data_IF_168754316445
#
_entry.id   IF_168754316445
#
_cell.length_a   1.000
_cell.length_b   1.000
_cell.length_c   1.000
_cell.angle_alpha   90.00
_cell.angle_beta   90.00
_cell.angle_gamma   90.00
#
_symmetry.space_group_name_H-M   'P 1'
#
loop_
_entity.id
_entity.type
_entity.pdbx_description
1 polymer ?
#
# COMPACT_ATOMS: atom_id res chain seq x y z
N UNK A 1 -12.34 -12.14 5.25
CA UNK A 1 -11.35 -12.33 6.08
C UNK A 1 -10.42 -11.65 5.83
N UNK A 2 -9.52 -11.32 7.57
CA UNK A 2 -8.36 -10.72 7.20
C UNK A 2 -7.42 -11.50 7.11
N UNK A 3 -6.58 -10.86 5.94
CA UNK A 3 -5.35 -11.42 5.32
C UNK A 3 -4.08 -11.63 6.19
N UNK A 4 -3.67 -12.97 6.42
CA UNK A 4 -2.79 -13.21 7.46
C UNK A 4 -1.45 -12.07 6.94
N UNK A 5 -0.35 -11.86 8.27
CA UNK A 5 0.21 -10.65 8.31
C UNK A 5 1.62 -11.30 7.22
N UNK A 6 1.94 -12.52 6.98
CA UNK A 6 2.92 -12.21 6.08
C UNK A 6 2.59 -12.52 4.77
N UNK A 7 1.47 -12.75 4.42
CA UNK A 7 0.27 -12.85 2.89
C UNK A 7 0.03 -11.35 2.76
N UNK A 8 0.05 -10.37 3.54
CA UNK A 8 -0.25 -8.88 3.71
C UNK A 8 0.53 -8.01 2.39
N UNK A 9 0.10 -7.34 0.86
CA UNK A 9 0.45 -6.88 0.15
C UNK A 9 0.64 -5.20 0.47
N UNK A 10 1.34 -4.71 0.82
CA UNK A 10 1.40 -3.24 1.38
C UNK A 10 0.56 -1.99 0.32
N UNK A 11 0.45 -2.91 -1.00
CA UNK A 11 -0.37 -1.92 -2.20
C UNK A 11 -2.05 -2.62 -1.93
N UNK A 12 -2.60 -3.15 -1.06
CA UNK A 12 -3.56 -3.73 -0.76
C UNK A 12 -4.29 -4.07 -1.75
N UNK A 13 -5.71 -3.65 -2.26
CA UNK A 13 -6.59 -4.15 -3.24
C UNK A 13 -6.37 -4.05 -4.63
N UNK A 14 -5.20 -3.22 -5.23
CA UNK A 14 -4.61 -2.76 -6.39
C UNK A 14 -3.00 -3.82 -6.47
N UNK A 15 -3.58 -4.57 -5.85
CA UNK A 15 -2.17 -6.07 -6.13
C UNK A 15 -3.04 -7.44 -5.44
N UNK A 16 -4.44 -7.46 -5.50
CA UNK A 16 -5.04 -8.31 -5.14
C UNK A 16 -4.99 -8.85 -4.01
N UNK A 17 -5.09 -8.12 -3.27
CA UNK A 17 -5.37 -8.29 -1.61
C UNK A 17 -6.54 -7.17 -1.13
N UNK A 18 -8.03 -8.09 -1.54
CA UNK A 18 -9.03 -7.45 -1.29
C UNK A 18 -9.41 -7.12 0.55
N UNK A 19 -8.57 -7.61 1.21
CA UNK A 19 -7.97 -7.48 2.74
C UNK A 19 -7.57 -5.81 3.28
N UNK A 20 -6.84 -5.26 2.49
CA UNK A 20 -6.14 -4.40 2.58
C UNK A 20 -7.10 -2.95 1.84
N UNK A 21 -6.80 -1.86 2.35
CA UNK A 21 -7.24 -0.09 1.70
C UNK A 21 -7.59 -0.55 0.30
N UNK A 22 -9.06 -0.31 0.33
CA UNK A 22 -9.66 1.02 1.03
C UNK A 22 -10.52 -0.16 2.42
N UNK A 23 -10.64 -1.22 2.05
CA UNK A 23 -11.37 -1.61 3.04
C UNK A 23 -11.00 -2.24 4.23
N UNK A 24 -9.69 -2.77 4.57
CA UNK A 24 -8.73 -2.55 5.16
C UNK A 24 -8.37 -1.57 6.32
N UNK A 25 -8.15 -2.22 8.15
CA UNK A 25 -8.16 -1.00 8.55
C UNK A 25 -6.13 -1.12 9.62
N UNK A 26 -5.53 -1.89 8.57
CA UNK A 26 -4.28 -2.24 8.81
C UNK A 26 -3.26 -1.09 8.82
N UNK A 27 -1.86 -0.86 9.23
CA UNK A 27 -1.40 -0.01 9.06
C UNK A 27 -0.01 -0.29 7.85
N UNK A 28 0.05 -1.52 7.57
CA UNK A 28 0.91 -1.89 6.75
C UNK A 28 0.22 -1.71 5.15
N UNK A 29 -0.47 -1.05 4.95
CA UNK A 29 -0.84 -0.25 3.84
C UNK A 29 -0.21 0.79 3.31
N UNK A 30 0.54 1.11 2.26
CA UNK A 30 0.90 2.18 1.86
C UNK A 30 -0.01 2.92 1.24
N UNK A 31 -1.16 3.51 1.89
CA UNK A 31 -2.39 4.12 1.62
C UNK A 31 -1.50 5.90 0.32
N UNK A 32 -0.70 6.03 0.73
CA UNK A 32 -0.13 7.18 -0.28
C UNK A 32 0.20 6.41 -1.83
N UNK A 33 0.72 5.75 -1.75
CA UNK A 33 1.36 5.08 -3.29
C UNK A 33 -0.26 4.25 -3.93
N UNK A 34 -0.72 3.22 -2.98
CA UNK A 34 -2.25 2.95 -3.34
C UNK A 34 -2.97 4.30 -4.04
N UNK A 35 -3.33 5.36 -3.57
CA UNK A 35 -3.88 6.44 -3.78
C UNK A 35 -3.24 6.92 -5.21
N UNK A 36 -2.17 7.27 -5.23
CA UNK A 36 -1.02 7.99 -6.08
C UNK A 36 -1.27 6.82 -7.22
N UNK A 37 -0.98 5.78 -7.18
CA UNK A 37 -1.04 4.73 -8.31
C UNK A 37 -2.70 4.78 -8.81
N UNK A 38 -3.70 4.38 -7.75
CA UNK A 38 -5.15 4.64 -8.33
C UNK A 38 -5.37 6.08 -9.12
N UNK A 39 -5.24 7.06 -8.62
CA UNK A 39 -5.36 8.59 -9.60
C UNK A 39 -4.34 8.42 -11.10
N UNK A 40 -2.82 7.60 -10.68
CA UNK A 40 -2.16 7.55 -12.11
C UNK A 40 -3.01 6.44 -13.02
N UNK A 41 -4.08 5.99 -12.81
CA UNK A 41 -5.04 5.02 -13.46
C UNK A 41 -4.83 3.42 -13.67
N UNK A 42 -4.13 3.41 -12.16
CA UNK A 42 -4.14 2.17 -12.46
C UNK A 42 -5.34 0.80 -12.22
N UNK A 43 -5.88 1.20 -11.86
CA UNK A 43 -7.10 0.62 -12.36
C UNK A 43 -7.79 0.07 -13.44
N UNK A 44 -7.41 1.21 -14.88
CA UNK A 44 -7.84 1.37 -16.16
C UNK A 44 -6.84 -0.27 -16.18
N UNK A 45 -5.60 -0.09 -16.09
CA UNK A 45 -4.40 -0.89 -16.29
C UNK A 45 -5.25 -2.42 -15.61
N UNK A 46 -5.73 -2.64 -14.47
CA UNK A 46 -6.27 -3.52 -14.54
C UNK A 46 -7.56 -4.45 -15.25
N UNK A 47 -8.09 -3.31 -16.19
CA UNK A 47 -9.25 -3.70 -16.86
C UNK A 47 -10.91 -2.94 -16.58
N UNK A 48 -10.35 -1.81 -15.26
CA UNK A 48 -11.74 -1.09 -15.14
C UNK A 48 -11.71 0.38 -15.67
N UNK A 49 -12.78 0.80 -15.69
CA UNK A 49 -13.27 2.08 -15.75
C UNK A 49 -12.84 2.66 -16.99
N UNK A 50 -12.03 2.54 -17.88
CA UNK A 50 -11.61 2.83 -19.30
C UNK A 50 -10.57 1.75 -20.50
N UNK A 51 -9.77 2.71 -21.39
CA UNK A 51 -8.97 1.55 -21.75
C UNK A 51 -7.52 2.09 -21.81
N UNK A 52 -6.21 1.45 -21.72
CA UNK A 52 -5.09 1.96 -21.27
C UNK A 52 -4.30 3.07 -22.06
N UNK A 53 -4.73 3.53 -22.92
CA UNK A 53 -4.05 5.14 -23.85
C UNK A 53 -5.25 6.03 -22.64
N UNK A 54 -6.00 5.89 -22.01
CA UNK A 54 -6.20 6.87 -21.15
C UNK A 54 -5.52 6.86 -19.94
N UNK A 55 -4.64 6.07 -19.51
CA UNK A 55 -4.08 6.01 -18.28
C UNK A 55 -2.54 5.53 -19.15
N UNK A 56 -1.88 6.55 -19.53
CA UNK A 56 -0.27 5.98 -20.44
C UNK A 56 0.49 6.00 -18.62
N UNK A 57 0.26 6.38 -17.56
CA UNK A 57 1.29 5.82 -16.18
C UNK A 57 0.34 5.03 -15.41
N UNK A 58 -0.53 4.53 -15.54
CA UNK A 58 -1.33 3.67 -14.97
C UNK A 58 -0.72 2.30 -14.70
N UNK A 59 -0.02 1.98 -15.52
CA UNK A 59 1.00 0.77 -15.22
C UNK A 59 2.59 1.05 -14.42
N UNK A 60 2.79 2.64 -14.05
CA UNK A 60 4.32 3.16 -13.68
C UNK A 60 4.12 2.61 -11.87
N UNK A 61 5.09 2.34 -11.77
CA UNK A 61 5.59 2.24 -10.19
C UNK A 61 6.18 3.34 -9.31
N UNK A 62 5.06 4.42 -9.44
CA UNK A 62 4.65 5.39 -8.79
C UNK A 62 5.12 4.81 -7.28
N UNK A 63 5.83 6.16 -6.36
CA UNK A 63 6.18 6.07 -5.19
C UNK A 63 6.34 7.61 -4.65
N UNK A 64 5.79 7.57 -3.34
CA UNK A 64 5.85 9.15 -2.71
C UNK A 64 7.99 8.93 -1.89
N UNK A 65 8.05 7.68 -1.85
CA UNK A 65 9.92 7.58 -1.45
C UNK A 65 9.65 7.23 0.18
N UNK A 66 8.40 7.14 0.55
CA UNK A 66 7.98 6.55 2.30
C UNK A 66 7.55 5.43 2.28
N UNK A 67 8.27 4.12 2.08
CA UNK A 67 8.30 2.76 2.16
C UNK A 67 7.44 2.66 3.51
N UNK A 68 6.00 1.59 3.36
CA UNK A 68 5.33 1.30 4.45
C UNK A 68 5.61 -0.14 4.20
N UNK A 69 6.07 -1.30 5.27
CA UNK A 69 5.60 -3.01 4.86
C UNK A 69 5.13 -3.26 6.06
N UNK A 70 4.59 -4.51 6.17
CA UNK A 70 4.13 -4.79 7.18
C UNK A 70 5.15 -5.56 8.29
N UNK A 71 6.36 -5.62 8.33
CA UNK A 71 7.38 -5.79 9.09
C UNK A 71 7.86 -4.88 10.38
N UNK A 72 6.98 -3.58 9.64
CA UNK A 72 7.28 -2.09 10.81
C UNK A 72 6.23 -2.34 12.16
N UNK A 73 5.29 -3.41 11.70
CA UNK A 73 3.88 -3.14 12.82
C UNK A 73 3.88 -4.45 13.62
N UNK A 74 3.53 -4.29 14.86
CA UNK A 74 2.83 -5.13 15.54
C UNK A 74 1.39 -5.81 15.41
N UNK A 75 1.32 -7.13 15.24
CA UNK A 75 -0.06 -7.88 15.72
C UNK A 75 -0.73 -7.36 15.96
N UNK A 76 -0.42 -6.23 17.43
CA UNK A 76 -1.73 -5.78 18.36
C UNK A 76 -1.20 -4.83 18.71
N UNK A 77 -2.70 -4.22 18.80
CA UNK A 77 -2.47 -2.66 19.41
C UNK A 77 -1.63 -2.25 20.42
N UNK A 78 -0.54 -1.45 20.98
CA UNK A 78 -0.25 -0.21 19.81
C UNK A 78 0.50 -1.01 18.83
N UNK A 79 -0.03 -1.06 16.86
CA UNK A 79 0.34 -1.29 15.88
C UNK A 79 2.02 -1.08 16.17
N UNK A 80 2.76 0.29 16.50
CA UNK A 80 3.85 0.64 16.09
C UNK A 80 4.85 0.11 17.15
N UNK A 81 5.70 -0.80 16.45
CA UNK A 81 6.88 -1.25 17.12
C UNK A 81 7.85 -0.03 17.42
N UNK A 82 8.43 -0.39 18.57
CA UNK A 82 9.35 0.09 19.49
C UNK A 82 10.18 0.80 18.94
N UNK A 83 10.88 2.22 18.43
CA UNK A 83 11.63 2.80 17.44
C UNK A 83 13.19 2.33 17.78
N UNK A 84 13.76 2.49 16.74
CA UNK A 84 14.86 2.09 17.05
C UNK A 84 15.82 3.28 17.85
N UNK A 85 16.16 2.66 18.82
CA UNK A 85 17.10 4.11 19.73
C UNK A 85 18.74 5.07 18.78
N UNK A 86 18.20 6.44 18.55
CA UNK A 86 19.31 7.03 18.15
C UNK A 86 19.26 7.54 17.00
N UNK A 87 18.89 8.80 16.25
CA UNK A 87 19.35 9.36 15.14
C UNK A 87 21.13 9.01 15.21
N UNK A 88 21.59 8.66 14.72
CA UNK A 88 23.31 8.46 14.06
C UNK A 88 23.76 10.00 14.27
N UNK A 89 23.50 11.23 13.64
CA UNK A 89 23.49 12.18 13.92
C UNK A 89 22.41 13.23 13.81
N UNK A 90 23.02 14.18 14.57
CA UNK A 90 22.09 15.38 14.60
C UNK A 90 23.54 16.62 14.71
#
# INVERSE_FOLDING_TARGET
APTAIASQNNLGVIAGDNAGYPNGRRPGDDVVDIALRVVMGKLITLGLFGTPSQAPAGGAALTDGALVNVSMFDTTFPFLKTPIPGSPSN
#
